data_IF_294683769874
#
_entry.id   IF_294683769874
#
_cell.length_a   1.000
_cell.length_b   1.000
_cell.length_c   1.000
_cell.angle_alpha   90.00
_cell.angle_beta   90.00
_cell.angle_gamma   90.00
#
_symmetry.space_group_name_H-M   'P 1'
#
loop_
_entity.id
_entity.type
_entity.pdbx_description
1 polymer ?
#
# COMPACT_ATOMS: atom_id res chain seq x y z
N UNK A 1 15.48 7.89 12.07
CA UNK A 1 14.95 7.63 12.82
C UNK A 1 16.23 6.83 12.97
N UNK A 2 16.53 5.55 13.87
CA UNK A 2 17.38 4.50 13.37
C UNK A 2 17.58 3.62 12.19
N UNK A 3 18.31 4.51 11.44
CA UNK A 3 19.04 4.09 10.11
C UNK A 3 18.62 2.47 9.39
N UNK A 4 18.71 2.09 10.46
CA UNK A 4 19.12 0.28 10.43
C UNK A 4 17.54 0.25 10.43
N UNK A 5 16.53 0.42 11.27
CA UNK A 5 15.18 0.28 11.17
C UNK A 5 14.39 0.34 10.03
N UNK A 6 14.52 1.04 9.29
CA UNK A 6 14.09 1.62 7.91
C UNK A 6 14.27 1.42 7.13
N UNK A 7 15.89 0.30 6.51
CA UNK A 7 16.34 -0.67 5.98
C UNK A 7 15.47 -2.02 6.27
N UNK A 8 15.24 -2.17 7.46
CA UNK A 8 14.48 -3.41 7.80
C UNK A 8 13.06 -2.80 7.13
N UNK A 9 12.59 -1.90 7.42
CA UNK A 9 10.71 -1.91 7.01
C UNK A 9 10.72 -1.73 5.84
N UNK A 10 11.88 -1.25 5.10
CA UNK A 10 11.93 -1.30 3.18
C UNK A 10 12.04 -2.76 2.58
N UNK A 11 12.81 -3.73 3.37
CA UNK A 11 13.35 -5.13 3.06
C UNK A 11 11.31 -5.62 2.96
N UNK A 12 11.07 -5.89 4.16
CA UNK A 12 9.38 -5.92 4.51
C UNK A 12 8.52 -5.83 3.54
N UNK A 13 8.60 -4.16 3.25
CA UNK A 13 7.78 -3.73 2.57
C UNK A 13 7.63 -4.09 1.41
N UNK A 14 9.14 -4.08 0.55
CA UNK A 14 9.50 -5.32 -0.91
C UNK A 14 8.61 -6.66 -0.47
N UNK A 15 9.14 -7.59 -0.02
CA UNK A 15 9.04 -8.79 0.24
C UNK A 15 7.35 -8.64 0.41
N UNK A 16 6.56 -8.13 1.01
CA UNK A 16 5.20 -7.71 1.08
C UNK A 16 4.74 -7.28 -0.36
N UNK A 17 4.88 -6.55 -0.90
CA UNK A 17 4.47 -6.23 -2.23
C UNK A 17 4.60 -7.39 -3.33
N UNK A 18 6.05 -8.16 -3.01
CA UNK A 18 5.94 -9.21 -3.85
C UNK A 18 5.07 -10.40 -3.65
N UNK A 19 4.57 -10.67 -2.64
CA UNK A 19 3.84 -11.99 -2.15
C UNK A 19 2.43 -11.26 -2.41
N UNK A 20 1.79 -9.99 -2.57
CA UNK A 20 0.43 -9.48 -2.89
C UNK A 20 0.32 -9.15 -4.51
N UNK A 21 1.90 -9.07 -5.37
CA UNK A 21 1.98 -9.48 -6.85
C UNK A 21 1.47 -10.74 -7.14
N UNK A 22 1.93 -11.27 -6.74
CA UNK A 22 1.98 -12.74 -7.10
C UNK A 22 0.23 -13.10 -6.22
N UNK A 23 -0.15 -12.59 -5.08
CA UNK A 23 -1.32 -13.07 -5.09
C UNK A 23 -2.27 -12.37 -5.55
N UNK A 24 -2.85 -11.07 -6.32
CA UNK A 24 -3.54 -10.73 -7.13
C UNK A 24 -3.54 -10.84 -8.42
N UNK A 25 -2.10 -11.66 -8.60
CA UNK A 25 -2.11 -12.41 -9.59
C UNK A 25 -3.05 -13.52 -10.24
N UNK A 26 -3.20 -14.14 -9.33
CA UNK A 26 -3.58 -15.73 -8.82
C UNK A 26 -5.14 -15.13 -8.79
N UNK A 27 -5.32 -14.14 -7.83
CA UNK A 27 -6.83 -13.75 -7.04
C UNK A 27 -7.75 -13.00 -7.62
N UNK A 28 -9.00 -13.29 -8.60
CA UNK A 28 -9.48 -12.19 -8.81
C UNK A 28 -10.43 -11.39 -7.91
N UNK A 29 -9.47 -10.62 -7.11
CA UNK A 29 -9.44 -9.44 -6.15
C UNK A 29 -10.54 -8.47 -6.91
N UNK A 30 -11.68 -7.92 -7.25
CA UNK A 30 -12.72 -7.14 -7.71
C UNK A 30 -11.71 -5.63 -7.22
N UNK A 31 -11.52 -4.80 -7.89
CA UNK A 31 -10.44 -4.01 -8.10
C UNK A 31 -9.44 -3.57 -7.53
N UNK A 32 -8.52 -4.89 -8.02
CA UNK A 32 -6.72 -4.84 -7.59
C UNK A 32 -6.53 -3.38 -7.82
N UNK A 33 -6.19 -2.59 -8.73
CA UNK A 33 -5.54 -1.19 -9.27
C UNK A 33 -5.57 -0.62 -7.80
N UNK A 34 -6.40 -0.59 -7.34
CA UNK A 34 -6.51 0.35 -5.96
C UNK A 34 -5.57 -0.42 -4.73
N UNK A 35 -5.34 -1.65 -4.57
CA UNK A 35 -4.33 -1.67 -3.74
C UNK A 35 -3.09 -2.27 -3.91
N UNK A 36 -2.72 -2.82 -5.78
CA UNK A 36 -1.55 -1.68 -6.03
C UNK A 36 -0.84 -0.59 -5.84
N UNK A 37 -1.83 0.26 -6.70
CA UNK A 37 -1.87 1.32 -6.04
C UNK A 37 -1.24 1.96 -4.62
N UNK A 38 -2.04 0.97 -3.45
CA UNK A 38 -1.77 1.50 -2.43
C UNK A 38 0.01 1.17 -1.81
N UNK A 39 -0.06 0.15 -2.47
CA UNK A 39 1.26 -0.88 -2.49
C UNK A 39 2.88 -0.43 -2.70
N UNK A 40 2.64 0.71 -3.67
CA UNK A 40 3.44 1.06 -4.68
C UNK A 40 3.72 2.31 -3.65
N UNK A 41 3.05 3.27 -3.41
CA UNK A 41 3.31 4.31 -3.13
C UNK A 41 3.56 4.23 -1.36
N UNK A 42 3.22 2.67 -0.58
CA UNK A 42 3.92 2.50 0.52
C UNK A 42 5.02 2.48 0.63
N UNK A 43 5.56 1.46 -0.38
CA UNK A 43 7.33 1.10 -0.90
C UNK A 43 8.01 2.19 -1.60
N UNK A 44 7.42 3.24 -2.04
CA UNK A 44 7.84 4.61 -2.44
C UNK A 44 8.42 5.49 -0.99
N UNK A 45 7.01 5.54 -0.30
CA UNK A 45 7.15 6.01 1.02
C UNK A 45 8.60 5.49 1.48
N UNK A 46 8.65 4.27 1.81
CA UNK A 46 10.09 3.80 2.94
C UNK A 46 11.39 3.87 1.93
N UNK A 47 11.38 4.16 0.61
CA UNK A 47 12.64 4.98 -0.07
C UNK A 47 12.52 6.01 -0.17
N UNK A 48 12.07 7.38 0.14
CA UNK A 48 11.76 8.61 1.01
C UNK A 48 12.59 8.57 1.98
N UNK A 49 12.08 7.53 3.08
CA UNK A 49 12.62 7.68 4.59
C UNK A 49 13.75 7.50 4.78
N UNK A 50 14.80 6.46 3.32
CA UNK A 50 15.90 6.53 3.08
C UNK A 50 17.17 7.62 2.74
N UNK A 51 16.40 8.09 1.73
CA UNK A 51 16.69 9.48 1.03
C UNK A 51 16.66 10.39 1.82
N UNK A 52 15.70 10.56 3.00
CA UNK A 52 15.32 11.62 3.46
C UNK A 52 16.70 11.84 4.37
N UNK A 53 17.71 10.52 5.25
CA UNK A 53 18.67 11.02 5.81
C UNK A 53 19.82 10.90 5.16
N UNK A 54 19.34 11.39 3.89
CA UNK A 54 21.02 11.67 3.25
C UNK A 54 20.54 12.95 2.24
N UNK A 55 19.50 13.86 2.24
CA UNK A 55 19.28 14.63 1.36
C UNK A 55 18.00 15.44 1.77
N UNK A 56 18.31 16.80 2.45
CA UNK A 56 16.99 17.45 2.68
C UNK A 56 15.65 17.28 3.44
N UNK A 57 16.48 16.77 4.98
CA UNK A 57 15.41 15.73 5.42
C UNK A 57 13.67 17.04 5.60
N UNK A 58 13.48 17.80 6.16
CA UNK A 58 12.22 18.38 5.65
C UNK A 58 11.44 17.94 4.66
N UNK A 59 11.87 18.01 3.13
CA UNK A 59 11.08 17.78 1.86
C UNK A 59 10.64 16.22 2.00
N UNK A 60 12.07 15.29 2.33
CA UNK A 60 11.59 14.13 2.34
C UNK A 60 10.97 13.76 2.97
N UNK A 61 10.75 13.99 4.26
CA UNK A 61 9.93 13.92 5.43
C UNK A 61 8.12 14.04 4.95
N UNK A 62 8.07 15.22 4.91
CA UNK A 62 6.51 15.36 4.19
C UNK A 62 6.06 14.63 3.11
N UNK A 63 7.50 14.31 1.83
CA UNK A 63 6.91 13.11 1.02
C UNK A 63 6.41 11.88 1.62
N UNK A 64 6.90 11.84 2.07
CA UNK A 64 7.38 10.12 3.45
C UNK A 64 5.48 10.55 3.73
N UNK A 65 5.29 11.21 4.27
CA UNK A 65 4.12 11.11 4.98
C UNK A 65 2.80 11.37 4.15
N UNK A 66 3.35 12.48 2.85
CA UNK A 66 1.91 12.60 1.96
C UNK A 66 1.92 10.90 1.42
N UNK A 67 3.17 9.92 0.67
CA UNK A 67 2.76 8.68 0.19
C UNK A 67 2.41 7.97 1.12
N UNK A 68 2.19 7.63 2.51
CA UNK A 68 1.93 7.02 3.41
C UNK A 68 0.48 7.36 3.25
N UNK A 69 0.03 8.83 3.64
CA UNK A 69 -1.37 9.34 3.63
C UNK A 69 -2.25 8.38 2.19
N UNK A 70 -1.32 8.51 1.13
CA UNK A 70 -2.47 8.68 -0.02
C UNK A 70 -2.07 7.04 -0.12
N UNK A 71 -1.22 6.32 0.13
CA UNK A 71 -1.25 4.87 0.84
C UNK A 71 -2.61 4.49 1.23
N UNK A 72 -2.90 4.76 2.12
CA UNK A 72 -4.00 4.35 3.22
C UNK A 72 -5.71 5.14 2.84
N UNK A 73 -5.32 5.96 2.15
CA UNK A 73 -6.50 6.86 0.97
C UNK A 73 -6.66 5.19 -0.44
N UNK A 74 -5.75 5.00 -0.80
CA UNK A 74 -5.77 3.92 -1.85
C UNK A 74 -6.29 2.29 -1.45
N UNK A 75 -6.14 1.73 -0.13
CA UNK A 75 -6.50 1.19 0.85
C UNK A 75 -7.77 1.01 1.15
N UNK A 76 -8.10 2.39 1.65
CA UNK A 76 -10.14 2.72 2.17
C UNK A 76 -10.40 2.62 1.09
N UNK A 77 -10.55 3.02 -0.29
CA UNK A 77 -10.49 2.87 -1.52
C UNK A 77 -10.98 1.38 -1.69
N UNK A 78 -10.16 0.59 -1.85
CA UNK A 78 -10.03 -0.98 -2.39
C UNK A 78 -10.84 -1.26 -1.21
N UNK A 79 -11.11 -1.27 -0.36
CA UNK A 79 -11.27 -1.81 0.78
C UNK A 79 -13.22 -1.97 0.99
N UNK A 80 -13.56 -0.32 0.65
CA UNK A 80 -14.77 0.16 0.52
C UNK A 80 -15.75 -0.92 -0.99
N UNK A 81 -14.77 -0.64 -1.95
CA UNK A 81 -14.94 -1.29 -3.12
C UNK A 81 -15.18 -2.59 -3.19
N UNK A 82 -14.41 -3.72 -2.19
CA UNK A 82 -14.83 -5.40 -1.67
C UNK A 82 -15.57 -5.47 -0.83
N UNK A 83 -16.09 -4.94 0.04
CA UNK A 83 -17.15 -4.58 1.23
C UNK A 83 -18.81 -4.18 -0.12
N UNK A 84 -18.85 -3.25 -0.78
CA UNK A 84 -19.78 -3.27 -1.71
C UNK A 84 -20.06 -3.82 -2.76
N UNK A 85 -19.08 -5.04 -3.34
CA UNK A 85 -19.01 -6.24 -4.40
C UNK A 85 -19.57 -7.63 -3.39
N UNK A 86 -18.96 -7.77 -1.81
CA UNK A 86 -19.98 -8.60 -1.07
C UNK A 86 -20.83 -8.51 -0.83
N UNK A 87 -21.50 -7.08 -0.49
CA UNK A 87 -23.07 -6.88 -0.62
C UNK A 87 -23.85 -7.23 -1.32
N UNK A 88 -23.51 -7.35 -2.17
CA UNK A 88 -24.05 -7.67 -3.71
C UNK A 88 -24.63 -9.31 -3.67
N UNK A 89 -23.43 -10.14 -3.89
CA UNK A 89 -23.15 -11.47 -3.85
C UNK A 89 -24.11 -11.89 -2.67
N UNK A 90 -24.05 -11.18 -1.13
CA UNK A 90 -25.33 -11.85 -0.52
C UNK A 90 -26.22 -11.77 -0.53
N UNK A 91 -26.83 -10.49 -1.01
CA UNK A 91 -28.44 -10.28 -1.50
C UNK A 91 -28.67 -10.99 -2.40
N UNK A 92 -27.51 -11.53 -3.53
CA UNK A 92 -27.97 -12.76 -4.72
C UNK A 92 -28.54 -13.67 -4.03
N UNK A 93 -27.76 -14.43 -2.62
CA UNK A 93 -27.69 -15.40 -2.05
C UNK A 93 -28.90 -15.82 -1.25
N UNK A 94 -29.82 -14.78 -0.93
CA UNK A 94 -30.63 -15.19 0.12
C UNK A 94 -32.14 -14.96 -0.88
N UNK A 95 -32.89 -15.94 -0.96
CA UNK A 95 -33.49 -16.16 -1.58
C UNK A 95 -34.52 -15.28 -1.32
#
# INVERSE_FOLDING_TARGET
MIQESEVVALVFGVAAALILFFLFRTTRIPRRPWFVAGFLMLVSSSVLTIVEDILWHDLFNTLEHLGHMLSGLCFAVGARSVRRMQERIQKERVP
#
